data_IF_432482971615
#
_entry.id   IF_432482971615
#
_cell.length_a   1.000
_cell.length_b   1.000
_cell.length_c   1.000
_cell.angle_alpha   90.00
_cell.angle_beta   90.00
_cell.angle_gamma   90.00
#
_symmetry.space_group_name_H-M   'P 1'
#
loop_
_entity.id
_entity.type
_entity.pdbx_description
1 polymer ?
#
# COMPACT_ATOMS: atom_id res chain seq x y z
N UNK A 1 25.20 10.54 7.95
CA UNK A 1 25.11 11.66 6.68
C UNK A 1 24.47 11.58 5.56
N UNK A 2 23.09 11.44 5.70
CA UNK A 2 22.59 11.61 4.59
C UNK A 2 22.17 12.63 3.16
N UNK A 3 22.73 12.33 2.31
CA UNK A 3 22.52 12.89 1.38
C UNK A 3 21.08 12.96 0.48
N UNK A 4 20.64 14.23 -0.07
CA UNK A 4 19.26 14.30 -0.89
C UNK A 4 20.09 13.28 -1.98
N UNK A 5 19.08 13.38 -2.56
CA UNK A 5 19.61 12.29 -4.11
C UNK A 5 19.86 13.15 -5.59
N UNK A 6 20.27 14.34 -4.98
CA UNK A 6 21.04 15.49 -5.92
C UNK A 6 22.31 15.55 -5.18
N UNK A 7 22.58 15.16 -4.22
CA UNK A 7 23.94 15.07 -3.44
C UNK A 7 24.18 16.16 -2.71
N UNK A 8 23.13 17.13 -1.96
CA UNK A 8 23.30 18.05 -1.24
C UNK A 8 23.00 17.78 0.14
N UNK A 9 23.90 18.24 1.10
CA UNK A 9 23.53 17.95 2.41
C UNK A 9 22.42 18.47 2.88
N UNK A 10 21.97 17.40 3.68
CA UNK A 10 20.95 18.34 4.26
C UNK A 10 20.88 19.05 5.31
N UNK A 11 20.72 20.69 5.54
CA UNK A 11 21.30 21.36 6.57
C UNK A 11 20.39 21.34 7.56
N UNK A 12 20.83 20.34 8.68
CA UNK A 12 19.81 20.26 9.88
C UNK A 12 19.68 19.22 10.11
N UNK A 13 20.57 17.85 10.84
CA UNK A 13 20.40 16.89 11.31
C UNK A 13 18.89 15.59 10.92
N UNK A 14 19.04 14.70 10.22
CA UNK A 14 17.77 13.58 9.94
C UNK A 14 16.61 14.43 9.71
N UNK A 15 15.77 15.81 9.43
CA UNK A 15 14.30 16.07 9.18
C UNK A 15 13.70 16.00 8.40
N UNK A 16 13.26 15.46 7.04
CA UNK A 16 12.71 15.01 6.26
C UNK A 16 11.27 15.41 5.95
N UNK A 17 10.83 16.20 4.88
CA UNK A 17 9.83 16.01 4.30
C UNK A 17 9.26 14.88 3.79
N UNK A 18 8.04 14.61 3.95
CA UNK A 18 7.19 13.62 3.30
C UNK A 18 6.09 13.88 2.39
N UNK A 19 5.37 13.48 1.49
CA UNK A 19 3.99 13.43 1.81
C UNK A 19 3.27 11.80 1.48
N UNK A 20 1.75 11.93 2.53
CA UNK A 20 1.35 10.80 3.00
C UNK A 20 0.18 10.67 2.29
N UNK A 21 -0.47 9.83 1.56
CA UNK A 21 -1.11 9.68 0.88
C UNK A 21 -1.84 8.34 2.17
N UNK A 22 -3.48 8.99 2.08
CA UNK A 22 -4.39 8.41 3.42
C UNK A 22 -6.02 8.48 2.53
N UNK A 23 -6.83 7.14 3.24
CA UNK A 23 -8.00 7.92 2.44
C UNK A 23 -8.63 9.36 2.37
N UNK A 24 -9.41 9.36 1.63
CA UNK A 24 -10.16 10.53 1.60
C UNK A 24 -11.49 10.49 2.75
N UNK A 25 -11.18 12.29 3.47
CA UNK A 25 -11.72 12.43 5.13
C UNK A 25 -11.12 11.63 6.35
N UNK A 26 -9.54 10.63 5.90
CA UNK A 26 -8.81 10.38 7.30
C UNK A 26 -7.51 11.68 7.52
N UNK A 27 -7.51 12.47 6.80
CA UNK A 27 -6.31 13.34 6.72
C UNK A 27 -6.04 13.54 7.55
N UNK A 28 -6.95 13.76 8.66
CA UNK A 28 -6.80 14.83 10.50
C UNK A 28 -6.56 13.56 11.08
N UNK A 29 -6.35 12.61 10.92
CA UNK A 29 -5.73 10.90 11.50
C UNK A 29 -4.40 11.12 11.99
N UNK A 30 -3.75 11.39 10.28
CA UNK A 30 -2.33 11.66 10.50
C UNK A 30 -1.89 12.82 11.26
N UNK A 31 -2.45 14.21 11.57
CA UNK A 31 -1.75 15.37 11.76
C UNK A 31 -2.25 14.56 14.03
N UNK A 32 -3.29 13.64 13.95
CA UNK A 32 -3.42 13.28 15.58
C UNK A 32 -2.24 12.11 15.88
N UNK A 33 -2.22 11.52 14.98
CA UNK A 33 -0.75 10.47 14.78
C UNK A 33 0.60 11.09 15.51
N UNK A 34 0.76 12.67 14.08
CA UNK A 34 1.88 13.31 14.82
C UNK A 34 2.08 13.88 15.88
N UNK A 35 0.93 14.22 17.06
CA UNK A 35 0.82 14.76 18.46
C UNK A 35 1.75 14.34 19.13
N UNK A 36 2.48 13.34 19.43
CA UNK A 36 2.87 12.69 20.02
C UNK A 36 4.79 12.97 19.65
N UNK A 37 4.57 13.39 18.70
CA UNK A 37 5.94 13.00 17.88
C UNK A 37 6.93 14.66 18.58
N UNK A 38 7.90 14.20 18.72
CA UNK A 38 9.61 15.15 19.05
C UNK A 38 10.23 14.75 18.02
N UNK A 39 11.02 16.18 16.80
CA UNK A 39 10.33 17.23 17.23
C UNK A 39 8.35 17.06 16.25
N UNK A 40 7.51 17.38 16.87
CA UNK A 40 6.25 17.34 16.02
C UNK A 40 6.39 17.95 14.58
N UNK A 41 6.50 16.87 13.48
CA UNK A 41 6.30 17.40 11.83
C UNK A 41 4.89 18.33 11.76
N UNK A 42 5.53 19.66 10.76
CA UNK A 42 4.22 20.58 10.43
C UNK A 42 3.28 19.57 9.79
N UNK A 43 2.24 19.30 9.84
CA UNK A 43 0.94 19.03 8.87
C UNK A 43 0.19 19.77 8.14
N UNK A 44 0.23 19.56 6.80
CA UNK A 44 -0.55 20.31 5.44
C UNK A 44 -1.06 19.38 4.86
N UNK A 45 -2.47 19.75 4.54
CA UNK A 45 -3.44 18.79 3.78
C UNK A 45 -3.40 19.64 2.26
N UNK A 46 -2.57 19.10 1.32
CA UNK A 46 -2.40 19.16 0.06
C UNK A 46 -3.43 19.24 -1.19
N UNK A 47 -4.34 18.53 -0.63
CA UNK A 47 -5.20 17.95 -1.53
C UNK A 47 -6.25 16.55 -0.53
N UNK A 48 -7.31 15.94 -1.07
CA UNK A 48 -8.30 15.15 -0.72
C UNK A 48 -7.28 13.79 -0.65
N UNK A 49 -7.23 13.12 0.69
CA UNK A 49 -6.38 12.04 0.78
C UNK A 49 -5.08 12.43 0.57
N UNK A 50 -4.08 13.32 0.73
CA UNK A 50 -2.62 13.91 0.74
C UNK A 50 -2.52 15.15 1.69
N UNK A 51 -1.66 14.29 2.33
CA UNK A 51 -0.47 15.36 3.55
C UNK A 51 0.22 15.43 3.37
N UNK A 52 1.11 16.70 3.42
CA UNK A 52 2.66 17.02 3.54
C UNK A 52 2.93 16.70 4.87
N UNK A 53 3.68 15.94 5.11
CA UNK A 53 4.71 16.36 6.60
C UNK A 53 6.30 16.83 6.52
N UNK A 54 6.48 18.04 6.91
CA UNK A 54 7.30 18.93 6.55
C UNK A 54 8.13 18.53 8.19
N UNK A 55 9.35 18.81 8.55
CA UNK A 55 10.28 18.14 9.56
C UNK A 55 9.95 16.98 10.15
N UNK A 56 9.60 15.74 9.32
CA UNK A 56 9.69 14.50 9.91
C UNK A 56 10.96 13.92 10.02
N UNK A 57 11.18 13.53 11.58
CA UNK A 57 11.94 12.61 11.79
C UNK A 57 11.94 11.17 11.66
N UNK A 58 12.54 10.33 10.24
CA UNK A 58 12.65 9.19 10.27
C UNK A 58 12.49 8.08 10.91
N UNK A 59 13.64 8.57 11.96
CA UNK A 59 13.39 7.42 13.18
C UNK A 59 12.06 7.23 13.51
N UNK A 60 11.56 7.94 13.74
CA UNK A 60 9.91 7.86 14.22
C UNK A 60 8.87 7.11 13.61
N UNK A 61 9.27 6.35 12.58
CA UNK A 61 8.97 4.98 11.97
C UNK A 61 9.12 4.02 12.50
N UNK A 62 10.21 3.64 13.03
CA UNK A 62 10.19 2.36 13.80
C UNK A 62 9.63 2.20 15.34
N UNK A 63 9.49 3.37 16.00
CA UNK A 63 8.81 3.56 17.04
C UNK A 63 7.37 4.08 17.01
N UNK A 64 6.95 4.42 16.04
CA UNK A 64 5.38 5.09 15.94
C UNK A 64 5.21 5.42 14.48
N UNK A 65 4.55 3.95 14.23
CA UNK A 65 4.72 4.26 12.76
C UNK A 65 3.07 4.52 12.01
N UNK A 66 2.89 4.77 11.07
CA UNK A 66 1.66 5.95 10.63
C UNK A 66 0.91 4.82 10.12
N UNK A 67 -0.33 4.85 10.88
CA UNK A 67 -1.46 3.56 10.38
C UNK A 67 -2.13 4.16 9.35
N UNK A 68 -2.12 5.47 9.37
CA UNK A 68 -3.47 5.85 8.25
C UNK A 68 -2.78 6.62 7.01
N UNK A 69 -1.31 5.99 6.94
CA UNK A 69 -1.10 6.06 5.60
C UNK A 69 -0.62 4.77 4.54
N UNK A 70 -1.34 5.31 3.19
CA UNK A 70 -1.20 4.06 2.24
C UNK A 70 0.12 3.75 1.86
N UNK A 71 0.35 5.04 1.38
CA UNK A 71 1.78 5.26 0.65
C UNK A 71 2.48 6.65 1.04
N UNK A 72 3.66 6.29 1.07
CA UNK A 72 4.66 7.02 1.71
C UNK A 72 5.31 8.10 0.69
N UNK A 73 5.62 9.47 0.17
CA UNK A 73 6.52 9.42 -0.71
C UNK A 73 7.87 10.41 -0.05
N UNK A 74 8.62 9.69 -0.21
CA UNK A 74 9.96 10.78 0.61
C UNK A 74 10.50 11.40 -0.28
N UNK A 75 10.63 12.71 0.68
CA UNK A 75 11.57 13.87 -0.09
C UNK A 75 11.27 14.13 -1.59
N UNK A 76 9.52 14.65 -1.32
CA UNK A 76 8.87 14.74 -2.56
C UNK A 76 9.50 16.68 -3.23
N UNK A 77 9.53 15.84 -4.53
CA UNK A 77 9.95 17.51 -5.62
C UNK A 77 8.68 17.80 -6.32
N UNK A 78 8.23 19.27 -6.54
CA UNK A 78 7.41 19.39 -6.88
C UNK A 78 7.35 19.58 -8.56
N UNK A 79 6.85 19.21 -9.44
CA UNK A 79 7.07 19.25 -10.57
C UNK A 79 5.42 19.90 -11.43
N UNK A 80 5.67 20.69 -12.53
CA UNK A 80 4.78 21.12 -13.42
C UNK A 80 4.88 20.47 -14.59
N UNK A 81 3.90 19.81 -15.73
CA UNK A 81 4.04 20.12 -17.12
C UNK A 81 2.41 20.10 -17.56
N UNK A 82 2.12 20.96 -18.64
CA UNK A 82 0.82 21.06 -19.48
C UNK A 82 0.37 19.67 -20.11
N UNK A 83 0.95 18.60 -20.23
CA UNK A 83 0.65 17.92 -21.03
C UNK A 83 1.29 16.37 -20.91
N UNK A 84 0.79 15.64 -21.33
CA UNK A 84 1.31 13.90 -21.36
C UNK A 84 2.31 13.77 -21.60
N UNK A 85 3.09 14.50 -23.15
CA UNK A 85 4.06 14.16 -23.78
C UNK A 85 4.99 15.04 -22.63
N UNK A 86 5.00 16.12 -22.00
CA UNK A 86 5.88 16.70 -21.25
C UNK A 86 6.00 15.91 -20.24
N UNK A 87 4.86 15.75 -19.21
CA UNK A 87 5.01 14.76 -17.98
C UNK A 87 6.45 13.76 -18.29
N UNK A 88 5.97 12.72 -19.64
CA UNK A 88 7.26 11.89 -20.05
C UNK A 88 8.28 12.25 -20.35
N UNK A 89 8.50 13.65 -20.57
CA UNK A 89 9.86 13.63 -21.06
C UNK A 89 10.33 14.56 -19.40
N UNK A 90 9.72 15.09 -19.01
CA UNK A 90 10.44 15.33 -17.77
C UNK A 90 10.84 14.34 -16.76
N UNK A 91 10.00 13.02 -16.75
CA UNK A 91 10.27 11.90 -16.19
C UNK A 91 11.28 11.55 -16.70
N UNK A 92 11.60 11.08 -17.74
CA UNK A 92 12.60 10.28 -18.55
C UNK A 92 13.91 10.97 -18.27
N UNK A 93 13.88 12.62 -18.10
CA UNK A 93 15.20 13.37 -17.40
C UNK A 93 15.62 13.31 -16.24
N UNK A 94 14.72 13.15 -15.34
CA UNK A 94 14.35 12.52 -14.28
C UNK A 94 15.38 11.31 -14.04
N UNK A 95 14.35 10.13 -14.16
CA UNK A 95 14.90 8.90 -14.37
C UNK A 95 16.63 8.46 -14.77
N UNK A 96 17.33 9.42 -15.76
CA UNK A 96 18.40 9.08 -16.55
C UNK A 96 19.04 9.88 -15.43
N UNK A 97 18.62 10.74 -14.53
CA UNK A 97 19.58 12.21 -13.81
C UNK A 97 19.99 10.89 -12.60
N UNK A 98 18.61 9.75 -12.15
CA UNK A 98 18.68 8.88 -10.76
C UNK A 98 19.43 7.80 -11.00
N UNK A 99 18.82 6.96 -12.23
CA UNK A 99 19.50 5.42 -12.73
C UNK A 99 20.52 5.32 -13.38
N UNK A 100 20.63 6.52 -13.67
CA UNK A 100 21.87 6.37 -15.08
C UNK A 100 21.95 5.44 -15.69
N UNK A 101 23.00 4.28 -15.74
CA UNK A 101 22.89 3.16 -16.71
C UNK A 101 21.94 2.11 -16.70
N UNK A 102 20.98 2.20 -15.48
CA UNK A 102 20.30 1.60 -15.51
C UNK A 102 20.21 -0.02 -14.86
N UNK A 103 21.12 -0.03 -14.37
CA UNK A 103 21.58 -1.66 -14.00
C UNK A 103 21.33 -2.71 -12.98
N UNK A 104 20.85 -1.44 -11.73
CA UNK A 104 20.30 -1.61 -10.70
C UNK A 104 18.18 -1.95 -10.87
N UNK A 105 17.60 -3.03 -10.32
CA UNK A 105 16.54 -3.27 -10.25
C UNK A 105 15.82 -1.95 -9.88
N UNK A 106 14.53 -1.32 -10.50
CA UNK A 106 13.67 -0.40 -10.24
C UNK A 106 12.35 -0.60 -10.47
N UNK A 107 11.74 0.41 -9.44
CA UNK A 107 9.92 0.07 -9.85
C UNK A 107 9.29 2.15 -10.49
N UNK A 108 8.02 1.71 -10.67
CA UNK A 108 7.82 3.33 -11.08
C UNK A 108 6.00 2.87 -10.55
N UNK A 109 5.65 4.14 -10.08
CA UNK A 109 4.21 4.19 -10.03
C UNK A 109 3.85 5.56 -10.40
N UNK A 110 3.30 5.75 -10.89
CA UNK A 110 2.43 6.75 -11.00
C UNK A 110 0.51 7.00 -10.71
N UNK A 111 0.28 7.85 -10.03
CA UNK A 111 -0.50 7.75 -9.78
C UNK A 111 -1.49 9.25 -9.10
N UNK A 112 -2.86 9.48 -9.12
CA UNK A 112 -3.77 10.40 -9.04
C UNK A 112 -4.18 10.05 -7.32
N UNK A 113 -4.85 10.51 -6.60
CA UNK A 113 -5.15 10.59 -5.04
C UNK A 113 -6.79 10.13 -5.36
N UNK A 114 -7.11 9.02 -4.68
CA UNK A 114 -7.95 8.52 -4.39
C UNK A 114 -9.43 9.15 -4.31
N UNK A 115 -10.01 9.54 -5.29
CA UNK A 115 -11.42 10.85 -5.06
C UNK A 115 -12.39 9.91 -4.54
N UNK A 116 -13.39 10.39 -3.71
CA UNK A 116 -14.50 9.76 -3.40
C UNK A 116 -15.27 9.06 -4.47
N UNK A 117 -15.21 9.97 -5.42
CA UNK A 117 -16.40 9.73 -6.90
C UNK A 117 -15.84 8.61 -8.07
N UNK A 118 -14.37 8.23 -7.94
CA UNK A 118 -13.27 7.70 -8.76
C UNK A 118 -13.99 6.18 -9.40
N UNK A 119 -15.34 6.55 -10.04
CA UNK A 119 -15.50 5.91 -11.57
C UNK A 119 -14.64 6.26 -12.36
N UNK A 120 -14.34 7.28 -12.64
CA UNK A 120 -12.49 7.62 -13.63
C UNK A 120 -11.63 7.78 -12.92
N UNK A 121 -11.43 7.03 -12.43
CA UNK A 121 -9.88 6.91 -11.87
C UNK A 121 -9.24 6.78 -13.02
N UNK A 122 -7.83 7.18 -12.91
CA UNK A 122 -6.51 6.96 -13.53
C UNK A 122 -6.56 7.02 -15.06
N UNK A 123 -7.07 7.82 -15.90
CA UNK A 123 -6.80 8.03 -17.27
C UNK A 123 -5.53 8.69 -17.64
N UNK A 124 -5.65 10.16 -16.36
CA UNK A 124 -3.83 10.82 -17.12
C UNK A 124 -2.43 10.36 -16.80
N UNK A 125 -2.63 9.30 -15.63
CA UNK A 125 -1.89 8.90 -14.76
C UNK A 125 -1.38 7.39 -15.57
N UNK A 126 -2.36 6.54 -16.31
CA UNK A 126 -2.06 5.55 -17.29
C UNK A 126 -1.58 6.29 -18.82
N UNK A 127 -2.25 7.14 -19.14
CA UNK A 127 -1.97 8.17 -20.42
C UNK A 127 0.01 8.31 -20.28
N UNK A 128 0.58 9.09 -19.08
CA UNK A 128 1.88 9.08 -18.74
C UNK A 128 2.89 7.96 -18.92
N UNK A 129 2.21 7.15 -17.90
CA UNK A 129 2.73 5.91 -18.23
C UNK A 129 2.98 5.05 -19.25
N UNK A 130 2.32 5.29 -20.31
CA UNK A 130 2.43 4.43 -21.66
C UNK A 130 2.75 5.37 -22.17
N UNK A 131 3.63 6.35 -21.93
CA UNK A 131 4.43 7.50 -22.65
C UNK A 131 6.03 7.26 -22.64
N UNK A 132 5.64 7.57 -21.11
CA UNK A 132 7.21 6.76 -20.71
C UNK A 132 7.70 5.29 -20.78
N UNK A 133 6.71 4.59 -21.05
CA UNK A 133 7.25 3.55 -20.85
C UNK A 133 7.58 3.41 -22.84
N UNK A 134 7.08 3.91 -23.61
CA UNK A 134 7.33 4.90 -24.72
C UNK A 134 8.52 4.95 -25.40
N UNK A 135 8.95 5.97 -24.51
CA UNK A 135 10.35 7.04 -24.45
C UNK A 135 11.31 5.67 -23.93
N UNK A 136 11.38 5.23 -23.09
CA UNK A 136 12.17 4.07 -22.62
C UNK A 136 12.58 3.49 -23.23
N UNK A 137 11.65 3.05 -24.02
CA UNK A 137 12.29 1.61 -25.18
C UNK A 137 12.44 2.36 -25.90
N UNK A 138 12.31 3.43 -26.93
CA UNK A 138 12.97 4.10 -27.82
C UNK A 138 14.22 4.78 -26.97
N UNK A 139 14.84 4.84 -26.28
CA UNK A 139 15.75 6.26 -25.85
C UNK A 139 16.49 5.43 -24.69
N UNK A 140 15.87 4.72 -23.79
CA UNK A 140 16.93 4.25 -22.30
C UNK A 140 16.64 2.84 -22.43
N UNK A 141 16.67 1.64 -23.11
CA UNK A 141 16.27 0.34 -23.42
C UNK A 141 16.97 -0.35 -22.29
N UNK A 142 18.31 0.03 -21.47
CA UNK A 142 18.90 -0.65 -19.97
C UNK A 142 17.63 -0.50 -18.97
N UNK A 143 17.40 1.33 -18.89
CA UNK A 143 16.50 1.11 -17.78
C UNK A 143 15.48 0.58 -17.97
N UNK A 144 14.46 0.35 -19.41
CA UNK A 144 13.16 -0.44 -19.53
C UNK A 144 13.41 -2.04 -19.23
N UNK A 145 15.04 -2.23 -18.89
CA UNK A 145 15.14 -3.69 -18.95
C UNK A 145 14.62 -4.35 -17.33
N UNK A 146 15.33 -2.92 -17.12
CA UNK A 146 15.40 -3.20 -15.06
C UNK A 146 14.34 -2.30 -14.25
N UNK A 147 13.14 -2.28 -15.13
CA UNK A 147 11.90 -1.56 -14.92
C UNK A 147 11.05 -3.08 -14.20
N UNK A 148 10.87 -3.41 -13.11
CA UNK A 148 10.21 -4.13 -12.67
C UNK A 148 8.40 -3.83 -12.30
N UNK A 149 7.51 -4.81 -12.90
CA UNK A 149 6.71 -4.88 -12.52
C UNK A 149 5.74 -4.72 -11.59
N UNK A 150 5.99 -5.79 -10.16
CA UNK A 150 6.05 -5.42 -9.54
C UNK A 150 7.33 -4.95 -8.52
N UNK A 151 7.46 -4.55 -7.63
CA UNK A 151 8.48 -3.93 -7.08
C UNK A 151 8.37 -4.30 -5.63
N UNK A 152 9.62 -4.44 -5.10
CA UNK A 152 10.09 -5.18 -3.85
C UNK A 152 10.63 -4.73 -3.14
N UNK A 153 10.51 -4.82 -1.55
CA UNK A 153 11.27 -4.05 -0.32
C UNK A 153 12.88 -3.67 -0.79
N UNK A 154 13.21 -4.79 -1.31
CA UNK A 154 14.93 -4.22 -2.17
C UNK A 154 15.03 -3.38 -3.58
N UNK A 155 13.77 -3.15 -3.32
CA UNK A 155 13.74 -2.29 -5.26
C UNK A 155 13.45 -0.26 -4.62
N UNK A 156 14.53 -0.17 -5.57
CA UNK A 156 14.38 1.75 -5.78
C UNK A 156 12.70 1.59 -6.00
N UNK A 157 12.17 2.15 -5.67
CA UNK A 157 10.94 2.64 -5.79
C UNK A 157 10.47 4.39 -6.52
N UNK A 158 10.22 4.74 -7.94
CA UNK A 158 10.10 5.71 -8.18
C UNK A 158 8.54 6.23 -8.33
N UNK A 159 8.26 7.35 -7.70
CA UNK A 159 6.67 7.32 -7.65
C UNK A 159 6.41 9.14 -8.60
N UNK A 160 5.47 9.15 -9.03
CA UNK A 160 4.88 10.08 -9.60
C UNK A 160 3.72 10.58 -8.87
N UNK A 161 3.06 11.40 -7.96
CA UNK A 161 1.90 11.48 -7.65
C UNK A 161 0.99 13.27 -8.67
N UNK A 162 0.24 12.57 -9.18
CA UNK A 162 -0.59 14.17 -10.16
C UNK A 162 -1.38 14.28 -9.01
N UNK A 163 -1.19 15.79 -8.18
CA UNK A 163 -2.35 16.62 -7.83
C UNK A 163 -3.15 17.22 -8.70
N UNK A 164 -2.93 17.76 -9.93
CA UNK A 164 -3.54 18.08 -10.75
C UNK A 164 -3.32 17.51 -12.37
N UNK A 165 -3.77 17.76 -13.26
CA UNK A 165 -3.16 17.55 -14.39
C UNK A 165 -2.16 17.89 -14.83
N UNK A 166 -1.79 19.39 -14.49
CA UNK A 166 -0.61 20.11 -15.10
C UNK A 166 0.18 19.90 -13.63
N UNK A 167 -0.01 19.59 -12.31
CA UNK A 167 0.87 19.41 -11.18
C UNK A 167 1.03 18.35 -9.89
N UNK A 168 2.31 18.03 -9.65
CA UNK A 168 2.34 16.92 -9.08
C UNK A 168 3.49 16.93 -8.49
N UNK A 169 3.96 15.59 -7.58
CA UNK A 169 5.16 15.54 -6.79
C UNK A 169 5.91 14.28 -7.82
N UNK A 170 7.25 14.27 -7.38
CA UNK A 170 8.07 12.87 -8.15
C UNK A 170 9.00 12.99 -6.69
N UNK A 171 8.90 10.95 -6.40
CA UNK A 171 9.73 10.76 -5.05
C UNK A 171 10.07 9.61 -5.57
N UNK A 172 11.52 9.80 -4.96
CA UNK A 172 12.08 8.60 -5.07
C UNK A 172 12.66 7.86 -3.29
N UNK A 173 12.11 6.54 -3.39
CA UNK A 173 11.87 5.52 -1.87
C UNK A 173 13.17 4.41 -2.00
N UNK A 174 14.10 4.56 -1.67
CA UNK A 174 15.68 4.04 -1.75
C UNK A 174 15.37 2.66 -0.99
N UNK A 175 15.80 1.77 -1.04
CA UNK A 175 15.55 0.26 0.08
C UNK A 175 15.95 0.75 1.47
N UNK A 176 16.33 1.82 1.40
CA UNK A 176 16.63 1.90 2.45
C UNK A 176 15.32 2.91 3.34
N UNK A 177 15.00 3.87 2.77
CA UNK A 177 13.49 4.39 2.75
C UNK A 177 12.89 3.71 3.27
N UNK A 178 12.68 2.73 2.52
CA UNK A 178 11.34 1.11 2.23
C UNK A 178 11.62 0.38 3.60
N UNK A 179 13.12 0.14 3.60
CA UNK A 179 12.76 -0.69 5.08
C UNK A 179 13.09 0.15 6.73
N UNK A 180 12.94 1.16 6.48
CA UNK A 180 12.62 2.15 7.73
C UNK A 180 11.23 2.93 7.74
N UNK A 181 10.78 2.75 6.26
CA UNK A 181 9.24 3.37 6.60
C UNK A 181 8.53 1.76 6.39
N UNK A 182 8.66 0.71 6.42
CA UNK A 182 7.92 -0.46 6.29
C UNK A 182 6.74 -0.50 5.00
N UNK A 183 5.66 -0.79 5.59
CA UNK A 183 4.99 -0.73 4.64
C UNK A 183 4.16 0.33 4.30
N UNK A 184 4.13 1.73 4.95
CA UNK A 184 4.02 3.08 4.75
C UNK A 184 4.63 2.81 2.87
N UNK A 185 5.71 2.84 2.29
CA UNK A 185 6.21 2.87 1.16
C UNK A 185 5.72 1.39 0.52
N UNK A 186 4.38 1.24 0.15
CA UNK A 186 3.83 0.10 -0.26
C UNK A 186 4.54 -0.46 -1.51
N UNK A 187 4.57 -1.69 -2.25
CA UNK A 187 4.85 -1.83 -3.39
C UNK A 187 4.27 -1.71 -4.44
N UNK A 188 2.81 -1.89 -3.55
CA UNK A 188 1.30 -1.76 -4.60
C UNK A 188 1.37 -0.05 -5.04
N UNK A 189 0.40 -0.03 -5.89
CA UNK A 189 0.23 1.13 -6.40
C UNK A 189 -0.58 1.96 -5.82
N UNK A 190 -0.22 3.47 -5.32
CA UNK A 190 -0.59 4.15 -4.20
C UNK A 190 -1.32 2.97 -2.98
N UNK A 191 -0.45 2.24 -2.39
CA UNK A 191 -0.51 1.52 -1.47
C UNK A 191 -1.85 0.80 -1.35
N UNK A 192 -2.68 0.08 -2.82
CA UNK A 192 -3.87 -0.94 -2.79
C UNK A 192 -3.69 -1.81 -3.39
N UNK A 193 -3.47 -3.13 -2.65
CA UNK A 193 -3.43 -4.75 -3.20
C UNK A 193 -4.44 -4.73 -4.17
N UNK A 194 -4.15 -4.52 -5.26
CA UNK A 194 -4.71 -5.31 -6.74
C UNK A 194 -5.34 -6.52 -6.33
N UNK A 195 -6.26 -6.61 -5.44
CA UNK A 195 -7.08 -8.39 -5.34
C UNK A 195 -8.06 -8.03 -6.75
N UNK A 196 -8.04 -9.54 -7.19
CA UNK A 196 -8.92 -9.68 -8.97
C UNK A 196 -10.25 -10.01 -8.65
N UNK A 197 -11.19 -10.08 -8.99
CA UNK A 197 -12.77 -10.42 -8.73
C UNK A 197 -12.51 -11.83 -8.73
N UNK A 198 -13.14 -12.34 -7.72
CA UNK A 198 -13.28 -13.71 -7.68
C UNK A 198 -15.08 -13.56 -7.27
N UNK A 199 -15.38 -13.97 -8.27
CA UNK A 199 -17.34 -14.78 -7.73
C UNK A 199 -17.11 -15.98 -6.67
N UNK A 200 -16.24 -16.76 -6.94
CA UNK A 200 -16.41 -17.96 -6.07
C UNK A 200 -16.38 -17.89 -4.10
N UNK A 201 -15.84 -16.61 -4.00
CA UNK A 201 -16.14 -16.82 -2.30
C UNK A 201 -18.02 -16.28 -2.24
N UNK A 202 -17.95 -16.47 -1.00
CA UNK A 202 -19.51 -16.10 -1.17
C UNK A 202 -19.61 -14.77 -0.29
N UNK A 203 -18.49 -14.07 -0.40
CA UNK A 203 -18.77 -12.73 -0.10
C UNK A 203 -17.54 -11.75 -0.74
N UNK A 204 -17.87 -10.16 -0.70
CA UNK A 204 -16.53 -9.61 -1.57
C UNK A 204 -15.90 -9.38 -0.31
N UNK A 205 -15.66 -9.69 1.44
CA UNK A 205 -15.13 -9.86 2.25
C UNK A 205 -13.86 -10.57 2.25
N UNK A 206 -13.67 -11.54 1.68
CA UNK A 206 -12.89 -12.05 1.07
C UNK A 206 -11.09 -11.18 0.77
N UNK A 207 -11.48 -10.45 -0.23
CA UNK A 207 -10.46 -8.76 -0.39
C UNK A 207 -9.71 -8.56 0.78
N UNK A 208 -10.17 -8.07 1.46
CA UNK A 208 -9.49 -7.83 2.65
C UNK A 208 -8.62 -8.71 3.66
N UNK A 209 -8.59 -9.77 3.77
CA UNK A 209 -7.81 -10.85 4.45
C UNK A 209 -6.69 -11.20 3.38
N UNK A 210 -6.88 -11.08 1.90
CA UNK A 210 -6.24 -11.77 0.88
C UNK A 210 -4.97 -9.85 1.22
N UNK A 211 -5.55 -8.70 0.81
CA UNK A 211 -4.57 -7.39 1.42
C UNK A 211 -3.94 -7.65 1.90
N UNK A 212 -5.03 -8.47 3.97
CA UNK A 212 -3.76 -8.23 5.05
C UNK A 212 -2.45 -9.43 4.59
N UNK A 213 -2.82 -10.88 3.73
CA UNK A 213 -1.58 -11.48 3.79
C UNK A 213 -0.78 -10.22 3.09
N UNK A 214 -1.05 -10.05 2.08
CA UNK A 214 0.30 -9.14 1.47
C UNK A 214 0.94 -7.75 2.25
N UNK A 215 0.22 -7.65 3.16
CA UNK A 215 0.23 -5.95 4.02
C UNK A 215 0.97 -6.38 4.90
N UNK A 216 1.07 -7.54 5.74
CA UNK A 216 1.60 -8.46 6.97
C UNK A 216 2.65 -9.45 6.54
N UNK A 217 2.54 -10.02 5.59
CA UNK A 217 3.38 -11.09 5.07
C UNK A 217 2.80 -12.49 5.75
N UNK A 218 1.77 -12.14 5.65
CA UNK A 218 0.65 -13.14 6.37
C UNK A 218 0.61 -14.82 5.26
N UNK A 219 1.57 -15.82 5.65
CA UNK A 219 1.71 -16.92 4.67
C UNK A 219 0.66 -17.80 5.30
N UNK A 220 -0.37 -18.12 4.79
CA UNK A 220 -1.33 -19.80 4.68
C UNK A 220 -0.89 -20.64 4.45
N UNK A 221 -0.41 -22.17 4.97
CA UNK A 221 0.24 -23.53 4.64
C UNK A 221 -1.01 -24.15 5.08
N UNK A 222 -1.33 -25.73 4.78
CA UNK A 222 -2.33 -26.71 4.68
C UNK A 222 -1.55 -27.04 6.06
N UNK A 223 -3.14 -27.48 6.70
CA UNK A 223 -3.01 -28.19 7.87
C UNK A 223 -2.52 -27.30 9.02
N UNK A 224 -2.52 -25.87 8.62
CA UNK A 224 -2.80 -24.62 10.03
C UNK A 224 -4.35 -24.43 10.66
N UNK A 225 -4.33 -24.43 12.00
CA UNK A 225 -5.26 -24.31 12.50
C UNK A 225 -5.86 -22.44 13.06
N UNK A 226 -6.94 -22.94 12.21
CA UNK A 226 -6.82 -20.90 11.74
C UNK A 226 -8.63 -21.13 12.98
N UNK A 227 -8.67 -19.82 13.18
CA UNK A 227 -10.27 -19.27 13.53
C UNK A 227 -10.99 -17.91 12.71
N UNK A 228 -12.12 -18.60 12.31
CA UNK A 228 -13.02 -17.38 11.53
C UNK A 228 -14.06 -16.67 11.97
N UNK A 229 -13.91 -15.51 13.14
CA UNK A 229 -14.99 -14.85 13.99
C UNK A 229 -15.66 -14.26 13.48
N UNK A 230 -16.74 -14.06 13.26
CA UNK A 230 -18.26 -13.32 12.35
C UNK A 230 -17.92 -14.24 11.10
N UNK A 231 -18.00 -15.31 11.17
CA UNK A 231 -17.67 -15.82 9.63
C UNK A 231 -18.39 -15.87 8.56
N UNK A 232 -19.90 -16.22 9.07
CA UNK A 232 -20.73 -15.35 8.11
C UNK A 232 -20.56 -14.66 6.79
N UNK A 233 -21.29 -14.74 5.38
CA UNK A 233 -21.26 -16.26 4.91
C UNK A 233 -20.43 -17.15 4.29
N UNK A 234 -19.17 -16.14 4.48
CA UNK A 234 -17.60 -17.68 4.58
C UNK A 234 -16.59 -16.81 3.75
N UNK A 235 -16.65 -15.91 3.68
CA UNK A 235 -15.54 -15.24 2.65
C UNK A 235 -14.28 -14.95 3.18
N UNK A 236 -13.81 -14.88 4.55
CA UNK A 236 -12.40 -15.62 4.69
C UNK A 236 -12.32 -16.81 5.12
N UNK A 237 -13.41 -17.66 5.57
CA UNK A 237 -13.48 -19.37 5.63
C UNK A 237 -13.41 -19.70 4.24
N UNK A 238 -13.48 -19.42 3.34
CA UNK A 238 -12.99 -19.90 1.70
C UNK A 238 -11.80 -19.75 1.90
N UNK A 239 -10.88 -18.53 1.76
CA UNK A 239 -9.85 -18.17 1.63
C UNK A 239 -8.92 -19.26 2.33
N UNK A 240 -9.14 -19.06 3.80
CA UNK A 240 -8.26 -20.25 4.76
C UNK A 240 -8.73 -21.68 4.24
N UNK A 241 -9.98 -21.99 3.66
CA UNK A 241 -10.00 -23.38 3.64
C UNK A 241 -9.51 -23.74 2.11
N UNK A 242 -9.66 -22.89 1.05
CA UNK A 242 -8.69 -22.77 -0.48
C UNK A 242 -7.34 -23.14 0.17
N UNK A 243 -6.64 -22.51 1.01
CA UNK A 243 -5.05 -22.46 1.52
C UNK A 243 -5.27 -23.75 2.12
N UNK A 244 -5.92 -25.20 2.47
CA UNK A 244 -6.20 -25.90 3.31
C UNK A 244 -5.73 -26.11 4.62
N UNK A 245 -6.23 -24.60 5.23
CA UNK A 245 -5.97 -24.83 6.47
C UNK A 245 -7.17 -25.44 7.01
N UNK A 246 -7.29 -25.83 8.32
CA UNK A 246 -8.56 -26.37 9.19
C UNK A 246 -8.94 -25.12 10.01
N UNK A 247 -10.31 -25.28 9.39
CA UNK A 247 -11.31 -23.49 9.90
C UNK A 247 -12.45 -24.06 11.01
N UNK A 248 -11.92 -23.37 12.45
CA UNK A 248 -13.32 -23.24 12.91
C UNK A 248 -13.61 -21.88 12.59
N UNK A 249 -14.97 -21.69 12.16
CA UNK A 249 -16.23 -20.83 11.44
C UNK A 249 -17.07 -20.74 12.51
N UNK A 250 -16.71 -19.25 13.67
CA UNK A 250 -17.89 -18.96 14.75
C UNK A 250 -18.70 -17.69 13.70
N UNK A 251 -20.38 -18.01 14.34
CA UNK A 251 -21.34 -17.45 13.98
C UNK A 251 -22.65 -17.49 14.22
N UNK A 252 -23.39 -16.66 14.62
CA UNK A 252 -25.44 -17.01 15.18
C UNK A 252 -25.70 -17.45 13.21
N UNK A 253 -25.15 -17.14 12.31
CA UNK A 253 -25.92 -17.25 10.85
C UNK A 253 -24.60 -18.25 10.08
N UNK A 254 -25.47 -19.29 9.04
CA UNK A 254 -25.13 -20.09 8.66
C UNK A 254 -23.83 -19.58 7.64
N UNK A 255 -23.34 -20.68 7.29
CA UNK A 255 -22.06 -20.68 5.96
C UNK A 255 -22.69 -20.86 4.68
N UNK A 256 -22.24 -20.36 3.61
CA UNK A 256 -23.05 -20.54 2.46
C UNK A 256 -22.73 -22.03 2.28
N UNK A 257 -23.64 -22.96 1.41
CA UNK A 257 -23.69 -24.44 1.29
C UNK A 257 -22.50 -25.13 1.45
N UNK A 258 -21.63 -24.38 0.12
CA UNK A 258 -20.80 -25.36 -0.16
C UNK A 258 -19.63 -25.24 0.99
N UNK A 259 -19.33 -24.25 1.71
CA UNK A 259 -18.65 -24.08 2.93
C UNK A 259 -18.34 -25.15 4.63
N UNK A 260 -20.29 -25.33 4.35
CA UNK A 260 -20.97 -25.98 5.33
C UNK A 260 -20.71 -27.73 5.23
N UNK A 261 -20.08 -28.18 3.92
CA UNK A 261 -19.91 -29.02 3.34
C UNK A 261 -17.95 -29.57 3.04
N UNK A 262 -17.66 -28.27 3.15
CA UNK A 262 -16.34 -28.75 3.55
C UNK A 262 -15.89 -29.05 4.63
N UNK A 263 -14.66 -30.36 4.75
CA UNK A 263 -14.54 -31.41 5.61
C UNK A 263 -13.37 -30.32 6.39
N UNK A 264 -12.45 -29.22 5.58
CA UNK A 264 -11.66 -28.77 7.03
C UNK A 264 -12.33 -27.61 7.28
N UNK A 265 -13.25 -27.23 7.01
CA UNK A 265 -14.38 -26.28 7.52
C UNK A 265 -15.31 -26.89 9.44
N UNK A 266 -15.13 -26.55 10.28
CA UNK A 266 -16.17 -26.97 11.69
C UNK A 266 -16.79 -25.66 11.89
N UNK A 267 -18.45 -25.39 10.89
CA UNK A 267 -19.05 -24.91 11.73
C UNK A 267 -19.18 -24.83 13.24
N UNK A 268 -19.52 -23.69 14.10
CA UNK A 268 -19.92 -23.23 15.26
C UNK A 268 -20.94 -22.38 15.41
N UNK A 269 -21.95 -22.67 15.48
CA UNK A 269 -23.38 -21.69 15.51
C UNK A 269 -23.16 -21.03 16.92
N UNK A 270 -22.94 -19.85 17.14
CA UNK A 270 -22.52 -19.28 18.48
C UNK A 270 -22.51 -17.47 18.34
N UNK A 271 -22.10 -17.49 19.59
CA UNK A 271 -21.25 -15.68 19.73
C UNK A 271 -19.75 -16.36 19.26
N UNK A 272 -19.29 -15.39 18.94
CA UNK A 272 -17.90 -15.35 18.68
C UNK A 272 -17.35 -14.75 19.62
N UNK A 273 -17.74 -13.64 20.54
CA UNK A 273 -16.83 -13.26 21.38
C UNK A 273 -17.07 -14.30 23.08
N UNK A 274 -18.17 -15.43 22.79
CA UNK A 274 -18.16 -16.77 23.90
C UNK A 274 -17.39 -17.46 23.38
N UNK A 275 -16.97 -17.54 22.44
CA UNK A 275 -16.30 -19.04 21.80
C UNK A 275 -14.60 -18.76 22.22
N UNK A 276 -14.09 -20.07 22.63
CA UNK A 276 -13.06 -20.62 23.53
C UNK A 276 -11.99 -21.39 22.34
N UNK A 277 -10.99 -21.55 21.84
CA UNK A 277 -10.53 -22.21 21.10
C UNK A 277 -9.97 -23.98 21.65
N UNK A 278 -10.33 -25.00 21.71
CA UNK A 278 -9.86 -26.29 22.18
C UNK A 278 -8.65 -26.35 22.05
N UNK A 279 -7.85 -25.89 21.37
CA UNK A 279 -6.34 -26.07 20.93
C UNK A 279 -6.03 -24.32 20.36
N UNK A 280 -4.30 -24.85 20.43
CA UNK A 280 -3.91 -23.50 19.91
C UNK A 280 -3.86 -23.04 18.47
N UNK A 281 -4.20 -22.03 18.36
CA UNK A 281 -4.13 -21.52 16.68
C UNK A 281 -3.08 -21.13 16.40
N UNK A 282 -3.12 -21.21 15.12
CA UNK A 282 -1.78 -20.67 14.30
C UNK A 282 -2.03 -19.12 13.57
N UNK A 283 -3.48 -19.24 13.72
CA UNK A 283 -4.25 -18.03 12.81
C UNK A 283 -5.79 -17.39 13.74
N UNK A 284 -5.82 -16.30 14.00
CA UNK A 284 -7.25 -15.89 13.96
C UNK A 284 -7.70 -14.73 13.54
N UNK A 285 -8.83 -14.47 12.50
CA UNK A 285 -9.72 -13.23 11.80
C UNK A 285 -10.48 -13.17 12.33
N UNK A 286 -10.56 -11.73 12.44
CA UNK A 286 -12.30 -11.41 13.02
C UNK A 286 -12.92 -9.94 12.03
N UNK A 287 -13.83 -10.25 11.32
CA UNK A 287 -14.61 -9.27 10.75
C UNK A 287 -15.94 -8.94 11.31
N UNK A 288 -15.95 -9.24 12.66
CA UNK A 288 -17.50 -9.08 13.37
C UNK A 288 -17.51 -7.54 13.58
N UNK A 289 -18.77 -7.07 13.27
CA UNK A 289 -19.19 -5.09 13.65
C UNK A 289 -19.51 -5.42 14.88
N UNK A 290 -19.03 -4.46 15.74
CA UNK A 290 -19.00 -4.43 17.05
C UNK A 290 -18.48 -2.85 17.23
N UNK A 291 -19.49 -2.73 18.05
CA UNK A 291 -18.78 -1.02 18.66
C UNK A 291 -17.47 -1.43 19.55
N UNK A 292 -16.72 -0.70 19.66
CA UNK A 292 -15.58 -1.13 20.55
C UNK A 292 -15.69 -0.91 21.98
#
# INVERSE_FOLDING_TARGET
>A
MVLDWKGRLGMNGNLTNYICITRAGQEGFIDRECEALEPRPQCTELDTGVVELSGFDPRHFTTSPLFFVTQLLPRPEELRAPSVKQWARLLLEQLTQLLGEGNEPWGLHIFEPASADSGKQYSRAKLIEKEILALLKEKRRSLLKSLLPSPTAETTLIQLLLITPERGFISIATPHDRKLAGPAVSPCLAGYVAVPDDQTPPSRAFKKLIEAQDVFGISLRAGMQCADLGASPGGWTHVLAKAGCRVWAIDRSPLDPPLMKNRTVTFVKGDAFAWTPEKTLDLMVCDVISAP
#
